data_IF_841295338700
#
_entry.id   IF_841295338700
#
_cell.length_a   1.000
_cell.length_b   1.000
_cell.length_c   1.000
_cell.angle_alpha   90.00
_cell.angle_beta   90.00
_cell.angle_gamma   90.00
#
_symmetry.space_group_name_H-M   'P 1'
#
loop_
_entity.id
_entity.type
_entity.pdbx_description
1 polymer ?
#
# COMPACT_ATOMS: atom_id res chain seq x y z
N UNK A 1 -34.81 1.93 7.19
CA UNK A 1 -33.73 1.89 6.19
C UNK A 1 -33.85 2.90 5.34
N UNK A 2 -33.06 3.87 5.66
CA UNK A 2 -32.36 4.87 4.60
C UNK A 2 -31.52 4.17 3.46
N UNK A 3 -31.19 4.57 3.08
CA UNK A 3 -30.41 3.95 1.30
C UNK A 3 -29.27 4.97 1.52
N UNK A 4 -28.30 4.93 2.09
CA UNK A 4 -27.51 6.08 2.39
C UNK A 4 -26.60 6.05 0.69
N UNK A 5 -27.44 6.37 -0.15
CA UNK A 5 -27.01 7.33 -1.70
C UNK A 5 -25.62 8.26 -1.34
N UNK A 6 -24.18 7.32 -1.62
CA UNK A 6 -23.05 7.65 -1.56
C UNK A 6 -23.22 8.78 -2.48
N UNK A 7 -23.38 9.94 -2.49
CA UNK A 7 -23.58 10.91 -3.41
C UNK A 7 -21.89 10.86 -3.78
N UNK A 8 -21.49 10.23 -4.86
CA UNK A 8 -20.11 10.76 -5.70
C UNK A 8 -20.08 11.82 -5.92
N UNK A 9 -19.58 12.69 -5.38
CA UNK A 9 -19.09 14.05 -5.62
C UNK A 9 -18.62 13.73 -7.11
N UNK A 10 -18.39 15.01 -7.71
CA UNK A 10 -17.53 15.21 -9.34
C UNK A 10 -16.32 14.99 -9.44
N UNK A 11 -15.85 15.11 -7.89
CA UNK A 11 -14.86 15.07 -7.42
C UNK A 11 -14.02 14.24 -7.11
N UNK A 12 -14.55 13.34 -6.46
CA UNK A 12 -14.17 11.74 -6.31
C UNK A 12 -14.98 10.99 -6.86
N UNK A 13 -15.45 11.25 -8.33
CA UNK A 13 -14.91 10.41 -9.56
C UNK A 13 -13.91 10.69 -10.44
N UNK A 14 -13.63 11.97 -10.46
CA UNK A 14 -12.42 12.05 -11.21
C UNK A 14 -11.56 12.18 -10.51
N UNK A 15 -11.39 12.03 -9.16
CA UNK A 15 -10.15 11.00 -8.33
C UNK A 15 -9.99 9.61 -8.63
N UNK A 16 -11.06 8.95 -8.61
CA UNK A 16 -11.06 7.91 -9.12
C UNK A 16 -10.86 7.10 -10.37
N UNK A 17 -11.31 8.00 -11.29
CA UNK A 17 -10.85 8.32 -12.83
C UNK A 17 -9.01 8.03 -12.85
N UNK A 18 -8.66 8.80 -12.89
CA UNK A 18 -7.24 9.07 -12.13
C UNK A 18 -6.71 8.08 -11.65
N UNK A 19 -6.84 7.41 -10.44
CA UNK A 19 -6.71 6.23 -9.60
C UNK A 19 -6.43 5.13 -11.17
N UNK A 20 -7.93 4.98 -11.42
CA UNK A 20 -7.78 3.69 -12.21
C UNK A 20 -6.81 3.59 -13.41
N UNK A 21 -6.42 5.18 -13.80
CA UNK A 21 -5.51 5.40 -15.26
C UNK A 21 -4.27 4.82 -14.52
N UNK A 22 -3.80 5.39 -13.69
CA UNK A 22 -2.72 5.08 -12.91
C UNK A 22 -2.24 3.73 -12.39
N UNK A 23 -2.98 3.07 -12.04
CA UNK A 23 -3.01 1.29 -12.34
C UNK A 23 -3.02 0.60 -12.98
N UNK A 24 -4.14 0.88 -14.27
CA UNK A 24 -3.91 0.52 -15.61
C UNK A 24 -1.76 0.54 -16.16
N UNK A 25 -1.41 1.70 -16.05
CA UNK A 25 0.08 2.02 -16.51
C UNK A 25 0.89 1.54 -15.64
N UNK A 26 0.60 0.96 -14.15
CA UNK A 26 1.63 0.32 -13.09
C UNK A 26 1.43 -0.95 -13.67
N UNK A 27 -0.20 -1.85 -14.27
CA UNK A 27 -0.26 -2.90 -15.06
C UNK A 27 0.52 -3.37 -16.63
N UNK A 28 0.70 -2.54 -17.10
CA UNK A 28 1.33 -1.76 -18.60
C UNK A 28 2.69 -2.43 -18.05
N UNK A 29 3.33 -0.99 -17.45
CA UNK A 29 4.56 -1.42 -17.20
C UNK A 29 5.29 -2.60 -16.64
N UNK A 30 4.43 -3.18 -15.10
CA UNK A 30 4.48 -4.89 -15.14
C UNK A 30 4.68 -5.54 -15.79
N UNK A 31 3.82 -5.56 -16.99
CA UNK A 31 3.69 -6.42 -18.56
C UNK A 31 5.30 -6.07 -19.10
N UNK A 32 5.34 -5.31 -19.58
CA UNK A 32 6.65 -4.52 -20.11
C UNK A 32 7.91 -4.62 -19.76
N UNK A 33 7.86 -4.50 -18.64
CA UNK A 33 9.57 -4.63 -17.70
C UNK A 33 9.27 -5.15 -16.02
N UNK A 34 8.95 -6.26 -16.27
CA UNK A 34 8.60 -6.79 -14.49
C UNK A 34 9.01 -8.21 -14.63
N UNK A 35 9.79 -8.64 -15.66
CA UNK A 35 10.44 -10.06 -15.67
C UNK A 35 12.10 -9.42 -15.51
N UNK A 36 12.49 -8.10 -16.19
CA UNK A 36 13.37 -7.62 -16.11
C UNK A 36 13.77 -6.81 -14.67
N UNK A 37 12.80 -6.51 -14.04
CA UNK A 37 13.05 -6.10 -12.68
C UNK A 37 13.23 -7.03 -11.40
N UNK A 38 12.35 -8.19 -11.92
CA UNK A 38 12.38 -9.03 -11.25
C UNK A 38 14.03 -9.89 -11.02
N UNK A 39 14.51 -10.01 -12.54
CA UNK A 39 15.60 -10.40 -11.55
C UNK A 39 17.27 -9.48 -11.11
N UNK A 40 16.47 -7.93 -11.26
CA UNK A 40 17.30 -7.06 -10.86
C UNK A 40 16.84 -6.36 -9.14
N UNK A 41 16.05 -7.03 -9.01
CA UNK A 41 15.03 -6.80 -7.39
C UNK A 41 15.77 -8.38 -6.42
N UNK A 42 16.77 -7.77 -5.46
CA UNK A 42 16.95 -9.65 -4.73
C UNK A 42 16.58 -9.13 -3.65
N UNK A 43 15.39 -10.06 -2.84
CA UNK A 43 14.83 -9.57 -1.97
C UNK A 43 15.48 -10.25 -0.82
N UNK A 44 15.31 -10.30 0.37
CA UNK A 44 15.65 -10.78 1.40
C UNK A 44 15.12 -12.35 1.16
N UNK A 45 16.20 -12.85 2.61
CA UNK A 45 15.57 -14.65 2.32
C UNK A 45 13.90 -14.62 3.58
N UNK A 46 14.29 -13.54 4.53
CA UNK A 46 13.20 -13.52 4.97
C UNK A 46 12.24 -12.16 5.42
N UNK A 47 11.13 -12.28 5.48
CA UNK A 47 10.13 -11.04 5.60
C UNK A 47 10.94 -9.74 7.22
N UNK A 48 10.92 -8.59 6.39
CA UNK A 48 10.10 -8.03 5.16
C UNK A 48 11.14 -8.37 4.08
N UNK A 49 10.74 -8.75 3.21
CA UNK A 49 11.56 -8.87 1.91
C UNK A 49 11.81 -7.83 0.87
N UNK A 50 11.07 -6.89 1.23
CA UNK A 50 11.89 -5.40 0.51
C UNK A 50 11.14 -4.81 1.27
N UNK A 51 12.23 -4.12 2.24
CA UNK A 51 12.09 -2.63 3.24
C UNK A 51 12.40 -1.76 2.23
N UNK A 52 10.86 -0.82 2.49
CA UNK A 52 11.06 0.51 1.52
C UNK A 52 12.52 1.40 0.87
N UNK A 53 13.52 1.25 2.05
CA UNK A 53 14.54 1.71 2.07
C UNK A 53 15.59 1.02 0.70
N UNK A 54 15.06 -0.63 0.64
CA UNK A 54 16.02 -1.70 -0.24
C UNK A 54 15.91 -1.58 -1.87
N UNK A 55 14.38 -0.55 -1.61
CA UNK A 55 14.16 -0.90 -3.58
C UNK A 55 15.20 0.06 -4.05
N UNK A 56 15.52 -0.20 -5.06
CA UNK A 56 16.77 0.47 -6.00
C UNK A 56 15.89 1.80 -6.71
N UNK A 57 16.79 2.94 -6.46
CA UNK A 57 16.20 4.25 -6.54
C UNK A 57 16.02 4.22 -8.30
N UNK A 58 16.75 3.29 -9.09
CA UNK A 58 16.40 3.68 -10.85
C UNK A 58 14.91 2.53 -11.06
N UNK A 59 14.28 1.44 -10.14
CA UNK A 59 12.92 1.33 -10.82
C UNK A 59 12.27 2.21 -10.13
N UNK A 60 12.16 2.76 -8.87
CA UNK A 60 11.32 4.14 -8.31
C UNK A 60 11.13 4.75 -9.12
N UNK A 61 12.51 5.66 -9.80
CA UNK A 61 12.50 6.61 -10.43
C UNK A 61 11.50 6.56 -12.32
N UNK A 62 11.81 4.76 -12.61
CA UNK A 62 11.26 4.75 -13.71
C UNK A 62 9.78 4.75 -13.94
N UNK A 63 9.01 3.78 -13.01
CA UNK A 63 8.01 3.70 -12.96
C UNK A 63 7.20 5.05 -12.30
N UNK A 64 8.05 5.65 -11.32
CA UNK A 64 7.50 7.46 -10.80
C UNK A 64 7.23 7.88 -12.12
N UNK A 65 8.43 8.30 -12.95
CA UNK A 65 8.38 9.12 -13.65
C UNK A 65 6.72 8.99 -14.91
N UNK A 66 6.75 7.16 -15.44
CA UNK A 66 5.75 6.93 -15.88
C UNK A 66 4.31 7.55 -15.63
N UNK A 67 4.24 7.18 -14.13
CA UNK A 67 2.76 7.46 -13.70
C UNK A 67 2.58 9.24 -13.39
N UNK A 68 3.60 9.98 -13.28
CA UNK A 68 3.82 11.43 -13.10
C UNK A 68 3.10 11.90 -14.92
N UNK A 69 3.82 11.36 -16.11
CA UNK A 69 3.63 11.57 -17.31
C UNK A 69 2.36 10.82 -18.04
N UNK A 70 1.30 9.80 -17.24
CA UNK A 70 -0.43 9.61 -17.55
C UNK A 70 -0.91 10.82 -16.99
N UNK A 71 -0.49 11.62 -15.75
CA UNK A 71 -1.69 12.25 -15.71
C UNK A 71 -1.38 13.58 -15.52
N UNK A 72 -0.17 14.13 -17.04
CA UNK A 72 0.07 15.13 -17.81
C UNK A 72 1.11 16.07 -17.34
N UNK A 73 2.10 15.81 -15.78
CA UNK A 73 3.03 16.44 -15.35
C UNK A 73 4.20 15.93 -15.36
N UNK A 74 5.11 16.82 -16.14
CA UNK A 74 6.80 16.21 -16.44
C UNK A 74 6.84 17.16 -15.16
N UNK A 75 7.79 16.01 -14.57
CA UNK A 75 8.85 16.23 -13.29
C UNK A 75 10.23 15.87 -13.84
N UNK A 76 11.14 16.31 -13.57
CA UNK A 76 12.01 16.67 -13.39
C UNK A 76 12.68 15.39 -12.90
N UNK A 77 14.06 14.87 -13.67
CA UNK A 77 14.55 13.52 -12.79
C UNK A 77 15.61 13.96 -11.20
N UNK A 78 15.96 15.06 -11.38
CA UNK A 78 16.48 15.75 -10.34
C UNK A 78 15.38 15.94 -8.91
N UNK A 79 14.44 16.20 -9.46
CA UNK A 79 13.31 16.35 -8.39
C UNK A 79 12.71 15.02 -7.57
N UNK A 80 12.33 14.38 -8.85
CA UNK A 80 12.50 12.77 -8.47
C UNK A 80 13.01 11.99 -7.44
N UNK A 81 14.46 12.14 -7.53
CA UNK A 81 15.55 11.93 -6.83
C UNK A 81 15.52 12.84 -5.08
N UNK A 82 15.51 13.77 -5.79
CA UNK A 82 15.34 14.93 -4.01
C UNK A 82 14.00 14.48 -3.52
N UNK A 83 12.94 13.79 -4.25
CA UNK A 83 11.80 13.80 -3.14
C UNK A 83 12.08 12.32 -2.74
N UNK A 84 12.42 11.41 -3.34
CA UNK A 84 12.66 10.33 -3.19
C UNK A 84 13.53 9.84 -1.91
N UNK A 85 14.55 10.70 -1.48
CA UNK A 85 15.62 10.91 -0.58
C UNK A 85 15.21 11.10 0.64
N UNK A 86 14.14 12.58 0.31
CA UNK A 86 13.48 12.88 1.94
C UNK A 86 12.14 11.93 1.96
N UNK A 87 11.83 11.32 0.96
CA UNK A 87 10.30 10.62 1.99
C UNK A 87 11.24 9.24 2.45
N UNK A 88 12.51 8.24 1.99
CA UNK A 88 13.07 7.32 2.84
C UNK A 88 13.76 7.67 3.84
N UNK A 89 13.93 9.19 4.01
CA UNK A 89 14.73 9.71 5.21
C UNK A 89 13.42 10.55 6.30
N UNK A 90 11.98 9.79 6.13
CA UNK A 90 10.78 10.18 7.00
C UNK A 90 10.44 11.65 6.76
N UNK A 91 11.09 12.42 6.13
CA UNK A 91 10.61 13.84 5.83
C UNK A 91 9.59 13.98 5.59
N UNK A 92 8.63 14.90 5.40
CA UNK A 92 7.34 15.22 4.77
C UNK A 92 7.53 15.55 3.53
N UNK A 93 7.33 15.19 2.61
CA UNK A 93 6.60 15.67 1.01
C UNK A 93 6.00 16.38 0.66
N UNK A 94 6.11 17.66 0.25
CA UNK A 94 5.17 18.86 0.44
C UNK A 94 3.99 18.50 -0.70
N UNK A 95 4.22 17.97 -1.81
CA UNK A 95 3.56 17.86 -2.69
C UNK A 95 2.43 16.93 -2.63
N UNK A 96 1.29 16.76 -2.88
CA UNK A 96 0.25 15.72 -2.61
C UNK A 96 0.36 14.92 -3.62
N UNK A 97 -0.01 15.15 -4.99
CA UNK A 97 0.00 14.74 -6.40
C UNK A 97 1.24 13.48 -6.73
N UNK A 98 2.70 14.25 -6.17
CA UNK A 98 3.93 13.72 -6.23
C UNK A 98 3.68 12.37 -5.41
N UNK A 99 3.27 12.46 -4.40
CA UNK A 99 3.12 11.60 -3.17
C UNK A 99 2.23 10.50 -3.42
N UNK A 100 1.17 10.79 -4.30
CA UNK A 100 -0.20 9.92 -4.29
C UNK A 100 0.64 9.22 -5.83
N UNK A 101 1.24 9.75 -6.88
CA UNK A 101 2.22 9.00 -7.92
C UNK A 101 3.26 8.42 -7.20
N UNK A 102 3.69 8.69 -5.87
CA UNK A 102 4.96 7.47 -5.24
C UNK A 102 4.33 6.31 -4.55
N UNK A 103 3.37 6.85 -3.90
CA UNK A 103 2.51 5.66 -3.40
C UNK A 103 2.05 4.17 -4.25
N UNK A 104 1.29 4.77 -5.42
CA UNK A 104 0.93 4.47 -6.34
C UNK A 104 2.26 3.67 -7.34
N UNK A 105 3.46 4.23 -6.90
CA UNK A 105 4.84 3.74 -7.52
C UNK A 105 5.08 2.01 -6.53
N UNK A 106 5.53 2.80 -5.33
CA UNK A 106 5.51 1.65 -4.60
C UNK A 106 5.29 0.49 -4.39
N UNK A 107 3.65 0.51 -4.45
CA UNK A 107 2.77 -0.42 -4.30
C UNK A 107 3.19 -1.10 -5.79
N UNK A 108 3.16 -0.30 -6.78
CA UNK A 108 3.17 -1.45 -7.63
C UNK A 108 4.74 -2.19 -8.27
N UNK A 109 5.45 -1.71 -7.17
CA UNK A 109 6.91 -2.58 -7.70
C UNK A 109 6.75 -4.16 -6.63
N UNK A 110 6.03 -3.50 -5.50
CA UNK A 110 6.21 -4.54 -4.16
C UNK A 110 5.09 -5.70 -5.24
N UNK A 111 3.70 -5.66 -5.97
CA UNK A 111 3.38 -6.29 -6.11
C UNK A 111 4.15 -7.27 -7.41
N UNK A 112 5.12 -6.73 -7.97
CA UNK A 112 6.34 -7.61 -8.71
C UNK A 112 6.84 -9.21 -8.06
N UNK A 113 6.83 -8.52 -6.73
CA UNK A 113 7.04 -9.38 -5.90
C UNK A 113 5.92 -10.89 -5.03
N UNK A 114 5.02 -10.12 -5.19
CA UNK A 114 3.65 -10.84 -4.95
C UNK A 114 3.57 -12.16 -5.66
N UNK A 115 3.69 -11.95 -7.05
CA UNK A 115 3.43 -13.15 -8.29
C UNK A 115 4.65 -14.13 -8.02
N UNK A 116 5.80 -14.03 -7.44
CA UNK A 116 6.81 -14.83 -7.71
C UNK A 116 7.14 -15.45 -6.16
N UNK A 117 6.51 -14.66 -5.27
CA UNK A 117 7.31 -15.11 -3.79
C UNK A 117 6.82 -16.02 -3.11
N UNK A 118 7.17 -16.33 -1.27
CA UNK A 118 7.16 -17.44 -0.98
C UNK A 118 5.23 -16.76 -0.38
N UNK A 119 4.95 -18.71 0.53
CA UNK A 119 3.10 -18.49 0.55
C UNK A 119 3.40 -17.59 1.76
N UNK A 120 2.53 -16.20 1.60
CA UNK A 120 2.45 -15.24 2.71
C UNK A 120 1.07 -15.12 3.53
N UNK A 121 0.55 -16.72 3.32
CA UNK A 121 -0.75 -16.89 3.96
C UNK A 121 -0.51 -17.58 5.66
N UNK A 122 0.86 -17.78 5.57
CA UNK A 122 1.46 -17.84 6.79
C UNK A 122 2.03 -17.62 7.77
N UNK A 123 2.58 -16.22 7.63
CA UNK A 123 3.10 -14.88 7.69
C UNK A 123 2.15 -14.49 9.11
N UNK A 124 3.01 -14.40 10.10
CA UNK A 124 1.83 -14.17 11.93
C UNK A 124 2.58 -13.04 12.37
N UNK A 125 3.40 -11.90 11.30
CA UNK A 125 4.00 -10.66 12.18
C UNK A 125 2.92 -9.71 11.62
N UNK A 126 3.43 -8.37 12.72
CA UNK A 126 2.63 -7.13 12.65
C UNK A 126 2.53 -6.27 11.70
N UNK A 127 3.89 -6.27 11.45
CA UNK A 127 4.59 -5.82 10.08
C UNK A 127 4.04 -6.27 8.72
N UNK A 128 4.42 -5.54 7.48
CA UNK A 128 4.03 -6.31 6.36
C UNK A 128 4.88 -6.96 6.03
N UNK A 129 4.92 -7.91 5.48
CA UNK A 129 5.74 -8.84 4.87
C UNK A 129 6.84 -8.56 4.00
N UNK A 130 6.14 -7.64 3.11
CA UNK A 130 6.90 -6.88 2.03
C UNK A 130 7.62 -6.14 2.10
N UNK A 131 6.79 -4.71 2.63
CA UNK A 131 7.64 -3.87 3.14
C UNK A 131 8.07 -3.03 4.28
N UNK A 132 8.22 -3.91 5.31
CA UNK A 132 8.14 -3.51 6.75
C UNK A 132 7.22 -2.84 7.59
N UNK A 133 6.37 -2.20 6.74
CA UNK A 133 5.80 -1.25 6.88
C UNK A 133 4.79 -1.53 8.24
N UNK A 134 4.46 -1.09 9.17
CA UNK A 134 3.32 -1.02 10.60
C UNK A 134 1.90 -1.22 10.10
N UNK A 135 1.41 -2.17 10.27
CA UNK A 135 -0.47 -2.09 9.89
C UNK A 135 -0.79 -1.28 10.69
N UNK A 136 -1.43 -0.26 10.09
CA UNK A 136 -2.35 0.57 10.33
C UNK A 136 -3.99 0.23 10.64
N UNK A 137 -4.39 -0.97 9.48
CA UNK A 137 -5.66 -1.17 9.03
C UNK A 137 -5.48 -2.62 9.25
N UNK A 138 -7.24 -3.38 9.72
CA UNK A 138 -7.76 -4.98 9.57
C UNK A 138 -8.84 -4.52 9.29
N UNK A 139 -8.90 -5.75 8.22
CA UNK A 139 -10.11 -5.71 7.04
C UNK A 139 -10.76 -7.09 7.32
N UNK A 140 -11.71 -6.98 7.54
CA UNK A 140 -13.08 -8.21 8.27
C UNK A 140 -13.50 -8.89 7.28
N UNK A 141 -13.47 -9.85 6.48
CA UNK A 141 -13.68 -9.90 4.75
C UNK A 141 -15.15 -10.94 5.14
N UNK A 142 -16.28 -10.87 4.65
CA UNK A 142 -17.26 -12.12 4.77
C UNK A 142 -17.25 -13.24 3.95
N UNK A 143 -17.78 -14.21 4.44
CA UNK A 143 -18.98 -13.93 5.30
C UNK A 143 -18.63 -14.95 6.62
N UNK A 144 -17.31 -15.17 6.72
CA UNK A 144 -16.89 -15.48 8.20
C UNK A 144 -16.11 -15.07 9.23
N UNK A 145 -15.81 -13.43 8.70
CA UNK A 145 -15.11 -12.66 9.36
C UNK A 145 -13.47 -12.91 9.57
N UNK A 146 -12.86 -13.37 8.29
CA UNK A 146 -11.38 -13.55 8.34
C UNK A 146 -10.65 -12.29 7.58
N UNK A 147 -9.38 -11.90 9.54
CA UNK A 147 -9.12 -10.75 9.69
C UNK A 147 -7.89 -10.91 8.32
N UNK A 148 -7.60 -9.75 7.57
CA UNK A 148 -6.23 -9.42 7.24
C UNK A 148 -5.79 -8.08 7.85
N UNK A 149 -4.58 -7.99 7.61
CA UNK A 149 -4.25 -6.71 8.20
C UNK A 149 -3.99 -6.04 6.49
N UNK A 150 -4.08 -4.79 6.27
CA UNK A 150 -3.80 -4.16 4.76
C UNK A 150 -2.59 -3.08 4.74
N UNK A 151 -1.43 -2.69 4.22
CA UNK A 151 -0.37 -2.12 4.32
C UNK A 151 -0.75 -0.88 3.45
N UNK A 152 -1.01 0.30 4.39
CA UNK A 152 -1.16 1.72 3.44
C UNK A 152 -0.07 2.41 2.94
N UNK A 153 1.25 1.54 2.55
CA UNK A 153 2.44 2.20 1.83
C UNK A 153 2.15 1.27 0.58
N UNK A 154 2.65 0.09 0.96
CA UNK A 154 2.40 -1.00 -0.35
C UNK A 154 1.25 -1.60 -0.55
N UNK A 155 0.12 -1.75 -0.17
CA UNK A 155 -1.08 -2.12 -0.76
C UNK A 155 -1.36 -3.69 -0.36
N UNK A 156 -0.32 -4.11 -0.25
CA UNK A 156 -0.17 -5.85 0.39
C UNK A 156 -1.10 -5.94 1.37
N UNK A 157 -1.61 -7.19 1.34
CA UNK A 157 -2.85 -7.96 2.20
C UNK A 157 -2.42 -9.16 2.78
N UNK A 158 -2.44 -9.55 3.92
CA UNK A 158 -1.68 -10.81 4.57
C UNK A 158 -2.89 -11.05 5.83
N UNK A 159 -2.94 -12.35 5.71
CA UNK A 159 -3.44 -13.05 6.91
C UNK A 159 -2.99 -12.98 8.18
N UNK A 160 -4.10 -12.51 9.44
CA UNK A 160 -3.57 -12.19 10.70
C UNK A 160 -4.81 -13.19 11.51
N UNK A 161 -3.94 -13.80 12.65
CA UNK A 161 -5.52 -14.00 13.92
C UNK A 161 -6.35 -13.41 13.91
N UNK A 162 -7.20 -14.26 14.23
CA UNK A 162 -8.61 -13.53 14.63
C UNK A 162 -8.85 -12.46 15.35
N UNK A 163 -8.60 -12.51 16.31
CA UNK A 163 -8.15 -11.78 17.91
C UNK A 163 -6.85 -11.28 17.92
N UNK A 164 -6.58 -10.24 18.34
CA UNK A 164 -5.38 -9.62 18.73
C UNK A 164 -5.04 -8.10 18.49
N UNK A 165 -4.66 -6.78 19.57
CA UNK A 165 -4.52 -6.24 18.94
C UNK A 165 -2.82 -5.81 17.81
N UNK A 166 -3.24 -5.07 16.68
CA UNK A 166 -2.52 -5.17 15.61
C UNK A 166 -0.98 -4.72 15.77
N UNK A 167 -0.54 -4.03 17.10
CA UNK A 167 -0.08 -3.20 17.50
C UNK A 167 1.17 -3.70 18.48
N UNK A 168 0.15 -4.45 19.57
CA UNK A 168 1.17 -5.33 20.65
C UNK A 168 1.17 -6.71 20.73
N UNK A 169 0.20 -7.14 19.89
CA UNK A 169 -0.05 -8.41 19.94
C UNK A 169 -0.72 -9.41 21.01
N UNK A 170 -1.33 -8.46 21.98
CA UNK A 170 -2.17 -9.21 23.32
C UNK A 170 -3.61 -9.34 22.51
N UNK A 171 -3.84 -10.95 22.86
CA UNK A 171 -5.23 -11.36 22.61
C UNK A 171 -5.93 -10.79 23.76
N UNK A 172 -5.73 -10.16 24.76
CA UNK A 172 -6.43 -10.28 25.79
C UNK A 172 -7.76 -9.15 25.53
N UNK A 173 -9.08 -10.12 25.43
CA UNK A 173 -10.07 -8.99 25.14
C UNK A 173 -10.72 -8.05 26.02
N UNK A 174 -10.26 -7.87 26.97
CA UNK A 174 -10.06 -7.16 28.40
C UNK A 174 -9.89 -5.90 28.02
N UNK A 175 -8.05 -6.16 27.61
CA UNK A 175 -7.35 -5.13 27.01
C UNK A 175 -7.62 -4.64 25.84
N UNK A 176 -9.03 -5.07 25.12
CA UNK A 176 -9.51 -4.00 23.90
C UNK A 176 -10.65 -3.18 23.82
N UNK A 177 -10.48 -2.43 23.29
CA UNK A 177 -11.91 -1.51 23.39
C UNK A 177 -12.31 -1.28 22.21
N UNK A 178 -13.02 -1.50 21.60
CA UNK A 178 -13.93 -1.35 20.47
C UNK A 178 -14.94 0.09 20.16
N UNK A 179 -14.63 1.22 19.48
CA UNK A 179 -15.23 1.91 19.38
C UNK A 179 -15.79 2.19 18.15
N UNK A 180 -17.06 2.33 18.03
CA UNK A 180 -18.45 2.31 16.84
C UNK A 180 -18.37 3.67 16.44
N UNK A 181 -19.08 3.93 15.39
CA UNK A 181 -19.70 5.06 14.71
C UNK A 181 -20.65 4.97 14.10
N UNK A 182 -22.07 5.35 14.76
CA UNK A 182 -22.66 5.73 14.07
C UNK A 182 -22.85 6.16 12.51
N UNK A 183 -21.94 7.04 11.81
CA UNK A 183 -21.98 7.76 11.12
C UNK A 183 -21.16 7.01 10.13
N UNK A 184 -20.22 5.79 10.45
CA UNK A 184 -19.54 5.12 10.17
C UNK A 184 -19.76 3.61 10.24
N UNK A 185 -20.54 2.75 9.37
CA UNK A 185 -21.08 1.36 10.30
C UNK A 185 -20.31 0.18 9.78
N UNK A 186 -19.88 -0.42 10.55
CA UNK A 186 -18.66 -1.29 10.20
C UNK A 186 -17.21 -0.62 9.89
N UNK A 187 -16.84 0.18 10.51
CA UNK A 187 -15.40 0.82 11.32
C UNK A 187 -15.60 0.53 12.47
N UNK A 188 -14.39 0.17 12.82
CA UNK A 188 -14.55 0.19 14.67
C UNK A 188 -13.27 0.66 14.72
N UNK A 189 -12.61 1.32 15.66
CA UNK A 189 -11.55 2.16 15.84
C UNK A 189 -10.66 1.26 17.67
N UNK A 190 -9.75 0.77 17.03
CA UNK A 190 -9.06 0.20 19.12
C UNK A 190 -8.53 1.37 19.88
N UNK A 191 -9.40 0.96 21.26
CA UNK A 191 -8.87 1.99 21.85
C UNK A 191 -8.10 1.88 23.29
#
# INVERSE_FOLDING_TARGET
>A
MNKMEIVVDKTMEEAYQTYSLLNEEVARWQNERGSYWTEELNPAETAPYYPLVDFPERVIIELWKRLNRVIGVLVPESVLRGTWSEFIAGKPVADPELVSCLQITVSGIAHLFNASGPDLDKYEGTGCPICGESAALSLLTPPYGKRRLHCTLCRHEWSMTSVGCIRCGSGDASEQNYLTSGEFPGIEVVA
#
